data_IF_949479788248
#
_entry.id   IF_949479788248
#
_cell.length_a   1.000
_cell.length_b   1.000
_cell.length_c   1.000
_cell.angle_alpha   90.00
_cell.angle_beta   90.00
_cell.angle_gamma   90.00
#
_symmetry.space_group_name_H-M   'P 1'
#
loop_
_entity.id
_entity.type
_entity.pdbx_description
1 polymer ?
#
# COMPACT_ATOMS: atom_id res chain seq x y z
N UNK A 1 1.49 -13.73 1.77
CA UNK A 1 2.27 -12.73 1.86
C UNK A 1 2.28 -12.30 3.30
N UNK A 2 3.18 -12.16 4.52
CA UNK A 2 2.91 -11.59 5.87
C UNK A 2 2.81 -10.11 5.72
N UNK A 3 2.12 -9.19 6.17
CA UNK A 3 2.48 -7.84 6.37
C UNK A 3 3.07 -7.65 7.59
N UNK A 4 3.84 -6.21 8.07
CA UNK A 4 4.25 -5.85 8.90
C UNK A 4 3.07 -5.45 9.82
N UNK A 5 3.03 -5.82 11.07
CA UNK A 5 2.10 -5.70 11.81
C UNK A 5 1.76 -4.07 12.54
N UNK A 6 2.63 -3.41 12.02
CA UNK A 6 2.73 -1.60 12.14
C UNK A 6 1.67 -1.34 10.69
N UNK A 7 1.99 -2.03 9.88
CA UNK A 7 1.46 -1.34 8.44
C UNK A 7 -0.23 -2.01 8.64
N UNK A 8 -0.58 -2.54 9.51
CA UNK A 8 -2.29 -2.40 9.40
C UNK A 8 -2.87 -1.75 10.09
N UNK A 9 -2.37 -0.76 10.91
CA UNK A 9 -3.13 0.37 11.34
C UNK A 9 -3.28 1.49 9.96
N UNK A 10 -1.60 1.38 9.59
CA UNK A 10 -1.71 2.10 8.53
C UNK A 10 -2.86 1.87 7.62
N UNK A 11 -2.62 0.50 6.85
CA UNK A 11 -3.77 0.19 5.63
C UNK A 11 -5.01 0.78 6.04
N UNK A 12 -5.58 0.51 7.48
CA UNK A 12 -6.77 0.65 8.06
C UNK A 12 -6.99 2.28 8.11
N UNK A 13 -6.51 3.31 7.77
CA UNK A 13 -6.61 4.55 8.14
C UNK A 13 -6.58 4.71 6.54
N UNK A 14 -5.74 4.44 5.53
CA UNK A 14 -5.10 4.96 4.18
C UNK A 14 -7.00 4.79 3.82
N UNK A 15 -7.19 3.01 3.91
CA UNK A 15 -8.50 2.71 3.38
C UNK A 15 -9.79 3.79 3.66
N UNK A 16 -9.71 4.30 5.05
CA UNK A 16 -10.58 5.26 5.49
C UNK A 16 -10.34 6.48 4.71
N UNK A 17 -9.31 7.18 4.64
CA UNK A 17 -9.19 8.41 3.52
C UNK A 17 -9.07 8.09 2.04
N UNK A 18 -9.01 6.93 1.33
CA UNK A 18 -9.26 6.29 0.40
C UNK A 18 -10.65 6.41 0.25
N UNK A 19 -11.54 6.09 0.99
CA UNK A 19 -13.12 5.79 1.04
C UNK A 19 -13.75 7.28 0.74
N UNK A 20 -13.21 8.39 1.99
CA UNK A 20 -13.98 9.81 1.79
C UNK A 20 -13.77 10.34 0.62
N UNK A 21 -12.35 10.21 0.45
CA UNK A 21 -12.04 11.00 -1.02
C UNK A 21 -12.40 10.37 -2.30
N UNK A 22 -13.00 9.24 -2.50
CA UNK A 22 -13.54 9.00 -3.34
C UNK A 22 -15.11 8.87 -3.21
N UNK A 23 -15.76 9.31 -2.03
CA UNK A 23 -17.01 9.21 -2.38
C UNK A 23 -16.85 11.05 -2.21
N UNK A 24 -16.97 11.83 -2.10
CA UNK A 24 -16.56 13.67 -2.23
C UNK A 24 -16.52 13.31 -4.08
N UNK A 25 -15.53 12.65 -4.70
CA UNK A 25 -15.58 12.97 -5.88
C UNK A 25 -16.50 12.43 -6.61
N UNK A 26 -16.62 11.03 -6.50
CA UNK A 26 -18.05 10.49 -6.65
C UNK A 26 -19.44 11.41 -6.94
N UNK A 27 -19.53 12.14 -5.63
CA UNK A 27 -20.90 13.34 -5.75
C UNK A 27 -20.51 14.41 -6.72
N UNK A 28 -19.07 14.98 -6.76
CA UNK A 28 -18.80 16.30 -7.44
C UNK A 28 -18.42 16.20 -9.15
N UNK A 29 -17.94 15.03 -9.45
CA UNK A 29 -17.79 14.95 -10.66
C UNK A 29 -17.77 13.17 -10.91
N UNK A 30 -18.81 12.61 -11.52
CA UNK A 30 -18.69 11.56 -12.13
C UNK A 30 -17.59 10.51 -12.81
N UNK A 31 -17.33 11.59 -13.74
CA UNK A 31 -16.63 11.25 -15.02
C UNK A 31 -15.16 11.47 -14.59
N UNK A 32 -14.84 12.49 -13.76
CA UNK A 32 -13.19 12.21 -12.79
C UNK A 32 -13.09 11.55 -11.92
N UNK A 33 -14.38 10.89 -11.26
CA UNK A 33 -14.08 9.78 -10.56
C UNK A 33 -13.67 8.62 -10.85
N UNK A 34 -14.11 7.92 -11.90
CA UNK A 34 -14.13 6.61 -13.05
C UNK A 34 -12.81 7.05 -13.90
N UNK A 35 -12.19 7.57 -14.26
CA UNK A 35 -11.12 7.87 -14.93
C UNK A 35 -9.96 8.33 -14.09
N UNK A 36 -9.82 8.97 -13.37
CA UNK A 36 -8.78 9.46 -12.81
C UNK A 36 -8.14 9.21 -11.12
N UNK A 37 -9.59 9.51 -10.13
CA UNK A 37 -9.77 9.62 -8.96
C UNK A 37 -9.73 7.95 -8.35
N UNK A 38 -10.23 6.89 -8.87
CA UNK A 38 -10.57 5.64 -8.81
C UNK A 38 -9.46 4.76 -9.14
N UNK A 39 -9.06 5.07 -10.29
CA UNK A 39 -7.71 4.29 -10.63
C UNK A 39 -6.71 4.53 -9.98
N UNK A 40 -6.23 5.91 -9.81
CA UNK A 40 -5.21 6.63 -8.63
C UNK A 40 -5.45 5.74 -7.33
N UNK A 41 -6.53 6.10 -6.87
CA UNK A 41 -6.58 5.22 -5.64
C UNK A 41 -6.14 3.86 -5.11
N UNK A 42 -6.41 2.97 -6.32
CA UNK A 42 -6.60 1.55 -6.33
C UNK A 42 -5.33 1.02 -6.67
N UNK A 43 -4.43 2.36 -7.34
CA UNK A 43 -2.67 2.13 -7.74
C UNK A 43 -2.01 2.12 -6.30
N UNK A 44 -2.01 3.66 -5.31
CA UNK A 44 -1.61 4.18 -3.98
C UNK A 44 -2.14 2.84 -3.10
N UNK A 45 -3.25 1.98 -3.23
CA UNK A 45 -3.46 0.88 -2.54
C UNK A 45 -2.67 -0.43 -2.56
N UNK A 46 -2.50 -0.57 -3.53
CA UNK A 46 -1.65 -1.68 -3.71
C UNK A 46 -0.21 -1.59 -4.01
N UNK A 47 0.63 -0.28 -3.83
CA UNK A 47 1.73 0.79 -3.36
C UNK A 47 1.95 0.12 -2.34
N UNK A 48 0.91 0.59 -1.49
CA UNK A 48 1.18 0.67 -0.18
C UNK A 48 0.82 -1.06 0.97
N UNK A 49 -0.06 -1.55 0.05
CA UNK A 49 0.74 -3.35 0.82
C UNK A 49 1.91 -3.81 -0.09
N UNK A 50 1.90 -3.59 -0.61
CA UNK A 50 3.04 -3.80 -1.50
C UNK A 50 4.49 -3.04 -0.90
N UNK A 51 4.58 -2.20 -0.08
CA UNK A 51 5.27 -1.59 0.76
C UNK A 51 5.54 -2.25 2.04
N UNK A 52 3.92 -2.35 2.63
CA UNK A 52 3.96 -3.01 3.91
C UNK A 52 4.55 -4.43 3.85
N UNK A 53 4.81 -5.16 2.76
CA UNK A 53 4.48 -6.61 2.51
C UNK A 53 6.24 -6.81 3.36
N UNK A 54 6.22 -8.04 4.16
CA UNK A 54 7.35 -8.62 4.30
C UNK A 54 8.03 -9.30 3.51
N UNK A 55 9.67 -8.85 3.05
CA UNK A 55 10.07 -9.84 1.78
C UNK A 55 10.49 -11.27 2.54
N UNK A 56 10.27 -12.19 2.02
CA UNK A 56 10.74 -13.75 2.18
C UNK A 56 12.29 -13.54 1.91
N UNK A 57 13.36 -13.33 2.65
CA UNK A 57 14.77 -13.64 2.71
C UNK A 57 14.92 -14.84 3.06
N UNK A 58 15.65 -15.85 1.93
CA UNK A 58 16.15 -16.79 2.48
C UNK A 58 17.58 -16.34 2.83
N UNK A 59 18.26 -16.30 3.62
CA UNK A 59 19.27 -15.89 3.62
C UNK A 59 20.91 -16.67 4.31
N UNK A 60 21.34 -17.29 3.61
CA UNK A 60 22.37 -18.67 3.91
C UNK A 60 23.38 -17.12 3.64
N UNK A 61 24.05 -17.61 5.54
CA UNK A 61 25.29 -16.85 5.70
C UNK A 61 26.61 -17.37 5.78
N UNK A 62 27.67 -16.88 4.17
CA UNK A 62 28.67 -17.83 3.57
C UNK A 62 29.96 -17.22 5.25
N UNK A 63 30.23 -17.58 5.76
CA UNK A 63 31.71 -17.47 6.33
C UNK A 63 32.94 -16.73 5.65
N UNK A 64 32.97 -15.58 6.13
CA UNK A 64 34.18 -14.78 6.16
C UNK A 64 33.46 -13.47 5.41
N UNK A 65 31.94 -13.33 5.06
CA UNK A 65 31.70 -12.00 4.36
C UNK A 65 30.89 -11.42 5.80
N UNK A 66 31.20 -9.80 5.13
CA UNK A 66 29.99 -9.14 6.59
C UNK A 66 29.16 -8.44 5.63
N UNK A 67 28.23 -8.67 6.29
CA UNK A 67 27.04 -7.98 5.56
C UNK A 67 26.39 -6.91 5.92
N UNK A 68 25.69 -6.04 5.10
CA UNK A 68 25.19 -4.49 5.54
C UNK A 68 23.98 -5.16 6.66
N UNK A 69 23.74 -4.07 7.62
CA UNK A 69 22.49 -4.32 8.68
C UNK A 69 20.91 -4.31 8.02
#
# INVERSE_FOLDING_TARGET
>A
MKLHKEGYSTLIIEVIIIFIVNYIAYYNSIMIFWYLILPISIGTFLLSIYFFRVPNRSFERKKGYVYAP
#
